data_IF_776811447896
#
_entry.id   IF_776811447896
#
_cell.length_a   1.000
_cell.length_b   1.000
_cell.length_c   1.000
_cell.angle_alpha   90.00
_cell.angle_beta   90.00
_cell.angle_gamma   90.00
#
_symmetry.space_group_name_H-M   'P 1'
#
loop_
_entity.id
_entity.type
_entity.pdbx_description
1 polymer ?
#
# COMPACT_ATOMS: atom_id res chain seq x y z
N UNK A 1 8.73 37.77 7.67
CA UNK A 1 8.05 36.11 8.09
C UNK A 1 6.37 36.03 8.10
N UNK A 2 6.53 34.86 7.57
CA UNK A 2 4.90 34.14 6.83
C UNK A 2 4.31 33.84 8.33
N UNK A 3 3.20 34.63 8.70
CA UNK A 3 2.54 34.54 9.70
C UNK A 3 1.89 33.27 9.70
N UNK A 4 2.36 32.33 10.94
CA UNK A 4 2.06 30.55 10.99
C UNK A 4 0.93 30.92 11.61
N UNK A 5 -0.43 29.93 10.89
CA UNK A 5 -1.68 29.76 11.22
C UNK A 5 -1.84 29.28 12.85
N UNK A 6 -2.38 29.79 13.67
CA UNK A 6 -2.26 29.54 15.12
C UNK A 6 -3.73 29.10 15.52
N UNK A 7 -3.68 27.88 15.11
CA UNK A 7 -5.43 26.84 15.61
C UNK A 7 -5.30 27.20 16.77
N UNK A 8 -6.47 27.86 16.93
CA UNK A 8 -6.88 28.41 18.73
C UNK A 8 -7.73 26.96 19.43
N UNK A 9 -7.38 27.06 20.83
CA UNK A 9 -8.47 26.16 21.91
C UNK A 9 -9.66 26.07 20.74
N UNK A 10 -10.80 26.77 20.45
CA UNK A 10 -12.23 27.00 19.90
C UNK A 10 -12.09 26.26 18.51
N UNK A 11 -11.11 26.47 17.56
CA UNK A 11 -11.10 26.07 16.01
C UNK A 11 -10.78 24.70 16.43
N UNK A 12 -9.74 24.38 17.53
CA UNK A 12 -9.69 22.60 17.46
C UNK A 12 -10.58 21.95 18.18
N UNK A 13 -11.87 22.70 19.07
CA UNK A 13 -12.96 21.84 19.76
C UNK A 13 -13.94 21.80 18.54
N UNK A 14 -14.40 22.34 17.30
CA UNK A 14 -15.21 22.68 16.56
C UNK A 14 -14.65 21.46 15.58
N UNK A 15 -13.44 21.44 15.24
CA UNK A 15 -12.53 20.13 14.65
C UNK A 15 -12.70 19.21 14.97
N UNK A 16 -12.66 18.43 16.51
CA UNK A 16 -12.55 17.36 16.99
C UNK A 16 -14.40 17.14 16.89
N UNK A 17 -15.21 18.23 16.97
CA UNK A 17 -16.88 17.94 17.07
C UNK A 17 -17.09 17.51 15.58
N UNK A 18 -16.84 18.37 14.63
CA UNK A 18 -17.34 17.67 13.01
C UNK A 18 -16.64 16.44 12.79
N UNK A 19 -14.84 15.97 13.07
CA UNK A 19 -15.03 14.51 13.15
C UNK A 19 -15.87 13.85 14.13
N UNK A 20 -15.67 13.95 15.21
CA UNK A 20 -16.95 12.61 15.83
C UNK A 20 -18.02 12.64 15.21
N UNK A 21 -19.05 13.72 14.44
CA UNK A 21 -19.81 13.96 13.61
C UNK A 21 -19.97 12.91 12.56
N UNK A 22 -18.60 13.23 11.40
CA UNK A 22 -18.25 12.11 10.72
C UNK A 22 -17.95 10.80 11.01
N UNK A 23 -17.84 10.45 12.08
CA UNK A 23 -17.57 9.16 12.91
C UNK A 23 -18.34 8.32 12.81
N UNK A 24 -19.90 9.24 13.65
CA UNK A 24 -20.89 8.75 14.06
C UNK A 24 -21.50 8.16 12.71
N UNK A 25 -21.60 8.73 11.86
CA UNK A 25 -22.19 8.32 10.22
C UNK A 25 -21.67 7.20 9.75
N UNK A 26 -20.72 7.00 10.30
CA UNK A 26 -19.82 5.84 9.54
C UNK A 26 -20.43 4.39 10.72
N UNK A 27 -21.17 3.38 9.13
CA UNK A 27 -21.70 2.44 9.62
C UNK A 27 -20.00 1.51 10.21
N UNK A 28 -20.05 0.74 11.42
CA UNK A 28 -18.95 0.38 11.69
C UNK A 28 -18.93 -1.07 10.72
N UNK A 29 -17.89 -1.52 10.67
CA UNK A 29 -16.90 -2.91 9.85
C UNK A 29 -17.85 -3.53 9.85
N UNK A 30 -18.38 -4.48 9.40
CA UNK A 30 -19.38 -6.35 9.58
C UNK A 30 -17.92 -6.74 10.03
N UNK A 31 -16.67 -6.68 9.94
CA UNK A 31 -15.87 -7.26 10.20
C UNK A 31 -15.01 -7.47 11.83
N UNK A 32 -16.06 -6.21 12.71
CA UNK A 32 -15.10 -5.90 13.98
C UNK A 32 -15.04 -7.07 14.89
N UNK A 33 -15.83 -8.07 14.60
CA UNK A 33 -16.40 -9.31 15.73
C UNK A 33 -15.41 -10.26 15.45
N UNK A 34 -14.89 -10.25 14.26
CA UNK A 34 -14.25 -11.42 13.90
C UNK A 34 -12.69 -11.53 14.71
N UNK A 35 -12.66 -12.72 15.40
CA UNK A 35 -11.21 -13.09 16.29
C UNK A 35 -11.29 -14.42 15.80
N UNK A 36 -9.77 -15.20 16.08
CA UNK A 36 -9.65 -16.27 15.61
C UNK A 36 -9.99 -17.25 14.24
N UNK A 37 -10.60 -16.45 13.55
CA UNK A 37 -10.95 -17.33 12.29
C UNK A 37 -9.84 -17.74 11.23
N UNK A 38 -9.59 -19.02 10.71
CA UNK A 38 -9.25 -19.56 9.70
C UNK A 38 -8.24 -18.67 8.21
N UNK A 39 -6.78 -18.76 8.73
CA UNK A 39 -6.69 -18.21 7.19
C UNK A 39 -6.49 -18.64 6.15
N UNK A 40 -6.75 -18.20 4.91
CA UNK A 40 -6.83 -18.98 3.70
C UNK A 40 -5.30 -19.37 3.06
N UNK A 41 -4.48 -18.71 3.20
CA UNK A 41 -3.15 -19.10 2.85
C UNK A 41 -2.67 -19.87 3.67
N UNK A 42 -2.34 -19.65 5.21
CA UNK A 42 -1.24 -20.50 5.69
C UNK A 42 -2.34 -21.44 7.26
N UNK A 43 -3.68 -21.53 6.92
CA UNK A 43 -4.83 -22.42 7.90
C UNK A 43 -5.01 -22.28 9.29
N UNK A 44 -3.97 -21.08 9.68
CA UNK A 44 -4.00 -21.11 11.33
C UNK A 44 -4.91 -20.26 11.87
N UNK A 45 -5.31 -20.00 12.76
CA UNK A 45 -6.57 -19.75 13.77
C UNK A 45 -6.22 -18.54 14.16
N UNK A 46 -5.56 -17.24 13.54
CA UNK A 46 -5.33 -16.27 13.49
C UNK A 46 -5.70 -15.00 13.00
N UNK A 47 -6.79 -15.39 12.38
CA UNK A 47 -7.31 -14.01 11.29
C UNK A 47 -7.90 -13.13 12.41
N UNK A 48 -7.62 -12.04 12.68
CA UNK A 48 -8.50 -10.66 13.47
C UNK A 48 -9.16 -9.75 12.61
N UNK A 49 -9.34 -9.01 13.35
CA UNK A 49 -9.70 -7.38 13.01
C UNK A 49 -8.52 -6.55 12.87
N UNK A 50 -8.46 -5.85 11.85
CA UNK A 50 -7.50 -4.73 11.20
C UNK A 50 -8.18 -3.08 11.10
N UNK A 51 -7.50 -1.86 11.98
CA UNK A 51 -8.08 -1.13 11.67
C UNK A 51 -7.30 -0.32 11.25
N UNK A 52 -6.05 -0.72 10.51
CA UNK A 52 -4.57 0.08 10.29
C UNK A 52 -4.04 -0.83 9.39
N UNK A 53 -4.64 -1.04 8.28
CA UNK A 53 -4.54 -1.66 6.91
C UNK A 53 -4.13 -0.37 6.10
N UNK A 54 -2.68 -0.33 5.45
CA UNK A 54 -2.49 0.24 4.12
C UNK A 54 -2.65 -0.20 2.99
N UNK A 55 -3.53 -0.07 1.87
CA UNK A 55 -3.25 -0.01 0.75
C UNK A 55 -2.64 1.11 -0.09
N UNK A 56 -1.26 0.52 -0.79
CA UNK A 56 -0.61 1.38 -1.49
C UNK A 56 -0.40 0.40 -2.95
N UNK A 57 -0.63 1.27 -3.94
CA UNK A 57 -0.60 0.80 -5.45
C UNK A 57 0.04 1.88 -6.38
N UNK A 58 0.81 1.44 -7.34
CA UNK A 58 1.09 2.31 -8.55
C UNK A 58 0.21 2.25 -10.01
N UNK A 59 -0.58 3.63 -9.79
CA UNK A 59 -1.59 3.25 -10.86
C UNK A 59 -1.34 4.60 -12.30
N UNK A 60 -1.31 4.98 -13.43
CA UNK A 60 -1.42 6.20 -13.89
C UNK A 60 -0.05 6.39 -13.71
N UNK A 61 1.02 6.37 -13.38
CA UNK A 61 1.93 7.11 -12.85
C UNK A 61 2.12 7.65 -11.57
N UNK A 62 1.42 7.52 -10.92
CA UNK A 62 0.54 8.31 -9.55
C UNK A 62 0.86 6.90 -8.33
N UNK A 63 1.61 7.17 -7.24
CA UNK A 63 1.30 6.54 -6.36
C UNK A 63 0.65 6.70 -5.01
N UNK A 64 -0.46 5.85 -5.34
CA UNK A 64 -1.63 5.65 -4.04
C UNK A 64 -1.65 4.81 -3.20
N UNK A 65 -1.49 6.01 -2.14
CA UNK A 65 -1.59 5.46 -0.33
C UNK A 65 -2.78 5.58 0.20
N UNK A 66 -3.25 4.68 0.64
CA UNK A 66 -4.42 5.13 1.82
C UNK A 66 -4.33 4.06 2.86
N UNK A 67 -3.99 5.11 4.09
CA UNK A 67 -3.93 4.36 5.52
C UNK A 67 -4.99 4.44 6.05
N UNK A 68 -5.10 3.83 7.25
CA UNK A 68 -6.28 3.39 8.17
C UNK A 68 -7.66 2.88 7.84
N UNK A 69 -7.39 1.88 7.04
CA UNK A 69 -8.51 1.31 6.10
C UNK A 69 -8.69 -0.12 7.27
N UNK A 70 -9.96 -0.48 7.21
CA UNK A 70 -10.23 -1.42 8.01
C UNK A 70 -10.35 -2.69 7.48
N UNK A 71 -10.74 -3.94 7.99
CA UNK A 71 -10.82 -5.29 6.94
C UNK A 71 -10.10 -6.36 8.20
N UNK A 72 -9.54 -7.43 7.43
CA UNK A 72 -8.95 -8.78 8.39
C UNK A 72 -7.31 -8.89 8.12
N UNK A 73 -6.22 -9.45 9.30
CA UNK A 73 -5.11 -9.28 9.32
C UNK A 73 -4.63 -10.53 9.64
N UNK A 74 -4.05 -12.01 8.89
CA UNK A 74 -3.40 -13.05 10.24
C UNK A 74 -2.00 -12.59 10.46
N UNK A 75 -2.10 -12.47 11.75
CA UNK A 75 -1.15 -12.08 12.77
C UNK A 75 0.24 -13.71 12.47
N UNK A 76 -0.28 -15.33 11.90
CA UNK A 76 0.60 -15.48 11.45
C UNK A 76 1.41 -15.62 10.61
N UNK A 77 1.14 -15.03 8.99
CA UNK A 77 2.01 -15.37 7.74
C UNK A 77 1.41 -13.75 7.43
N UNK A 78 0.96 -12.95 8.41
CA UNK A 78 0.82 -11.05 7.47
C UNK A 78 -0.22 -10.95 6.65
N UNK A 79 -0.72 -11.72 6.04
CA UNK A 79 -1.93 -12.32 4.92
C UNK A 79 -2.90 -10.81 5.56
N UNK A 80 -3.61 -10.27 4.46
CA UNK A 80 -4.75 -9.35 4.60
C UNK A 80 -6.04 -9.17 3.71
N UNK A 81 -6.98 -8.76 3.92
CA UNK A 81 -8.10 -8.74 3.39
C UNK A 81 -8.92 -7.88 3.44
N UNK A 82 -9.18 -6.55 3.12
CA UNK A 82 -10.07 -5.09 3.05
C UNK A 82 -11.52 -5.64 3.32
N UNK A 83 -12.05 -5.19 4.13
CA UNK A 83 -13.31 -4.90 4.10
C UNK A 83 -14.25 -4.12 2.87
N UNK A 84 -15.86 -4.07 3.02
CA UNK A 84 -16.47 -3.34 2.24
C UNK A 84 -16.37 -2.19 1.76
N UNK A 85 -16.06 -1.40 3.21
CA UNK A 85 -16.31 -0.08 3.28
C UNK A 85 -14.90 0.62 2.60
N UNK A 86 -13.48 -0.43 2.93
CA UNK A 86 -11.93 -0.06 2.58
C UNK A 86 -12.36 -0.48 1.05
N UNK A 87 -12.99 -1.50 0.53
CA UNK A 87 -12.71 -1.48 -0.92
C UNK A 87 -13.40 -0.65 -1.44
N UNK A 88 -14.38 -0.26 -1.41
CA UNK A 88 -15.07 1.34 -2.40
C UNK A 88 -14.30 2.58 -1.74
N UNK A 89 -13.57 2.99 -1.02
CA UNK A 89 -12.92 4.02 -0.78
C UNK A 89 -11.69 3.54 -1.47
N UNK A 90 -10.78 2.36 -2.05
CA UNK A 90 -9.64 1.68 -2.31
C UNK A 90 -10.11 1.93 -3.56
N UNK A 91 -11.23 1.30 -4.63
CA UNK A 91 -12.09 1.48 -5.75
C UNK A 91 -12.62 2.82 -6.49
N UNK A 92 -13.02 4.08 -5.39
CA UNK A 92 -13.01 5.45 -5.92
C UNK A 92 -11.98 6.27 -6.24
N UNK A 93 -10.31 5.78 -5.98
CA UNK A 93 -9.10 6.52 -6.08
C UNK A 93 -8.34 5.34 -6.87
N UNK A 94 -8.86 4.38 -7.37
CA UNK A 94 -8.18 3.57 -8.29
C UNK A 94 -8.95 3.31 -9.59
N UNK A 95 -10.42 3.68 -9.31
CA UNK A 95 -11.63 2.22 -10.69
C UNK A 95 -10.89 2.88 -12.43
N UNK A 96 -10.96 4.44 -12.59
CA UNK A 96 -10.14 4.70 -13.79
C UNK A 96 -9.03 5.14 -13.94
N UNK A 97 -8.01 4.51 -12.90
CA UNK A 97 -6.68 4.37 -13.01
C UNK A 97 -6.22 3.44 -13.76
N UNK A 98 -5.81 3.03 -15.64
CA UNK A 98 -4.82 2.40 -15.69
C UNK A 98 -4.10 1.56 -15.03
N UNK A 99 -3.53 0.19 -14.74
CA UNK A 99 -2.47 -0.12 -14.77
C UNK A 99 -1.20 0.71 -15.84
N UNK A 100 -0.10 0.87 -15.03
CA UNK A 100 0.90 1.32 -16.16
C UNK A 100 2.21 0.59 -15.58
N UNK A 101 3.21 0.49 -16.38
CA UNK A 101 4.39 -0.55 -16.07
C UNK A 101 4.78 -1.38 -17.23
N UNK A 102 5.91 -1.79 -17.13
CA UNK A 102 6.42 -2.78 -17.93
C UNK A 102 6.72 -3.85 -17.26
N UNK A 103 6.04 -4.90 -17.86
CA UNK A 103 6.39 -6.46 -17.40
C UNK A 103 7.72 -6.85 -17.94
N UNK A 104 8.40 -7.21 -16.35
CA UNK A 104 9.59 -7.77 -16.47
C UNK A 104 10.11 -9.31 -16.39
N UNK A 105 11.10 -10.33 -16.90
CA UNK A 105 11.24 -11.23 -16.71
C UNK A 105 12.14 -11.65 -15.87
N UNK A 106 11.77 -12.79 -14.80
CA UNK A 106 12.87 -12.76 -13.36
C UNK A 106 13.48 -13.95 -14.16
N UNK A 107 14.87 -14.13 -14.10
CA UNK A 107 15.23 -15.91 -14.85
C UNK A 107 16.78 -16.40 -14.21
N UNK A 108 16.72 -17.29 -14.18
CA UNK A 108 18.08 -17.92 -13.71
C UNK A 108 19.06 -17.66 -14.42
N UNK A 109 20.06 -16.83 -13.91
CA UNK A 109 21.25 -16.34 -14.48
C UNK A 109 22.40 -17.78 -13.60
N UNK A 110 23.53 -17.61 -14.18
CA UNK A 110 24.81 -18.75 -13.53
C UNK A 110 25.11 -18.72 -12.26
N UNK A 111 25.50 -19.67 -11.58
CA UNK A 111 25.96 -19.86 -10.49
C UNK A 111 24.90 -19.14 -9.10
N UNK A 112 23.67 -19.87 -9.48
CA UNK A 112 22.62 -20.00 -8.73
C UNK A 112 21.83 -18.54 -8.20
N UNK A 113 22.21 -17.23 -8.66
CA UNK A 113 21.38 -16.32 -9.37
C UNK A 113 19.98 -15.85 -9.79
N UNK A 114 19.30 -15.34 -9.71
CA UNK A 114 18.34 -15.04 -10.30
C UNK A 114 18.52 -13.39 -10.98
N UNK A 115 18.34 -13.23 -12.54
CA UNK A 115 18.16 -11.61 -13.15
C UNK A 115 17.51 -11.37 -13.55
N UNK A 116 16.98 -10.01 -13.56
CA UNK A 116 15.75 -9.19 -13.66
C UNK A 116 15.77 -8.45 -15.17
N UNK A 117 15.21 -8.81 -16.50
CA UNK A 117 15.40 -8.28 -17.77
C UNK A 117 14.27 -7.18 -17.61
N UNK A 118 15.11 -5.88 -17.67
CA UNK A 118 14.42 -4.56 -17.92
C UNK A 118 14.14 -4.41 -19.67
N UNK A 119 12.81 -4.22 -19.82
CA UNK A 119 12.99 -4.06 -21.46
C UNK A 119 13.53 -2.71 -21.49
N UNK A 120 13.76 -2.86 -23.09
CA UNK A 120 15.22 -1.85 -23.98
C UNK A 120 14.33 -0.48 -23.81
N UNK A 121 12.70 -0.13 -23.73
CA UNK A 121 12.32 1.28 -23.14
C UNK A 121 12.58 1.32 -21.86
N UNK A 122 12.55 0.86 -21.23
CA UNK A 122 13.14 1.27 -19.20
C UNK A 122 14.24 1.27 -19.54
N UNK A 123 15.04 0.93 -20.23
CA UNK A 123 16.53 1.42 -20.02
C UNK A 123 16.53 2.50 -20.67
N UNK A 124 15.68 3.03 -21.58
CA UNK A 124 16.00 4.35 -22.55
C UNK A 124 15.43 5.55 -21.47
N UNK A 125 13.92 5.50 -21.07
CA UNK A 125 13.35 6.09 -20.34
C UNK A 125 13.82 6.70 -18.86
N UNK A 126 14.22 5.77 -18.77
CA UNK A 126 15.35 6.16 -17.33
C UNK A 126 16.58 6.07 -17.08
N UNK A 127 17.37 6.31 -18.33
CA UNK A 127 18.81 6.79 -19.03
C UNK A 127 19.93 5.23 -18.16
N UNK A 128 18.99 4.08 -17.98
CA UNK A 128 19.83 3.18 -17.18
C UNK A 128 21.11 2.84 -17.84
N UNK A 129 22.25 2.71 -17.35
CA UNK A 129 23.79 2.11 -18.24
C UNK A 129 24.13 1.21 -17.56
N UNK A 130 25.31 0.26 -18.44
CA UNK A 130 25.93 -0.98 -17.59
C UNK A 130 25.97 -0.71 -16.15
N UNK A 131 26.79 0.71 -15.70
CA UNK A 131 27.42 1.13 -14.32
C UNK A 131 26.64 1.39 -13.15
N UNK A 132 25.33 1.58 -13.71
CA UNK A 132 24.05 2.16 -12.98
C UNK A 132 24.46 1.16 -11.20
N UNK A 133 24.13 1.43 -10.37
CA UNK A 133 23.85 0.72 -8.97
C UNK A 133 22.40 0.95 -9.24
N UNK A 134 21.62 -0.63 -8.22
CA UNK A 134 20.32 -0.56 -7.94
C UNK A 134 20.37 -0.92 -6.24
N UNK A 135 19.78 -0.21 -5.57
CA UNK A 135 19.38 -1.10 -4.12
C UNK A 135 18.17 -1.41 -4.23
N UNK A 136 18.00 -3.06 -3.67
CA UNK A 136 16.59 -3.02 -3.87
C UNK A 136 16.28 -3.53 -2.33
N UNK A 137 15.22 -2.72 -1.78
CA UNK A 137 15.08 -2.70 -0.58
C UNK A 137 13.44 -3.58 -0.36
N UNK A 138 13.27 -4.40 0.30
CA UNK A 138 11.99 -5.48 0.45
C UNK A 138 10.94 -4.99 1.26
N UNK A 139 9.68 -4.39 0.79
CA UNK A 139 8.47 -3.95 1.06
C UNK A 139 8.02 -5.20 2.08
N UNK A 140 7.37 -6.00 1.44
CA UNK A 140 6.41 -7.52 1.96
C UNK A 140 7.01 -8.30 1.00
N UNK A 141 6.52 -9.33 1.19
CA UNK A 141 6.29 -10.76 0.42
C UNK A 141 6.22 -10.74 -0.88
N UNK A 142 5.41 -9.30 -1.48
CA UNK A 142 5.19 -9.41 -3.14
C UNK A 142 5.40 -7.68 -3.40
N UNK A 143 6.04 -7.41 -2.17
CA UNK A 143 6.21 -6.08 -2.86
C UNK A 143 7.93 -5.61 -2.61
N UNK A 144 8.68 -4.81 -3.38
CA UNK A 144 9.78 -4.18 -3.03
C UNK A 144 9.99 -2.71 -3.85
N UNK A 145 11.13 -1.68 -3.22
CA UNK A 145 11.21 -1.00 -3.58
C UNK A 145 13.21 -0.89 -5.06
N UNK A 146 13.30 -0.71 -5.87
CA UNK A 146 14.38 -0.43 -6.92
C UNK A 146 14.84 0.75 -6.46
N UNK A 147 15.81 1.28 -6.03
CA UNK A 147 16.62 2.40 -6.36
C UNK A 147 17.65 2.76 -7.27
N UNK A 148 17.75 3.05 -8.56
CA UNK A 148 18.74 3.78 -9.14
C UNK A 148 19.42 4.77 -8.81
N UNK A 149 20.87 4.17 -8.65
CA UNK A 149 22.18 5.18 -8.06
C UNK A 149 22.87 5.67 -9.31
N UNK A 150 22.55 6.28 -10.31
CA UNK A 150 23.74 6.86 -11.22
C UNK A 150 25.04 7.34 -10.77
N UNK A 151 26.08 6.18 -11.60
CA UNK A 151 27.87 6.83 -10.84
C UNK A 151 27.63 7.72 -11.80
#
# INVERSE_FOLDING_TARGET
MADIPTITPEMAEETKIEIAMRRAGRRGSSLKDIADAACPVCGSQTVSFANDLVFEVVLAGERIVIPNLTGIRCSNCGDFAFDSGSSKIIDRYTKNKPACGYECSISTVGAGKLGMYLPKDVLRVMGITKKCKAIVTPLSRWKMIVELYPE
#
